data_IF_375596217429
#
_entry.id   IF_375596217429
#
_cell.length_a   1.000
_cell.length_b   1.000
_cell.length_c   1.000
_cell.angle_alpha   90.00
_cell.angle_beta   90.00
_cell.angle_gamma   90.00
#
_symmetry.space_group_name_H-M   'P 1'
#
loop_
_entity.id
_entity.type
_entity.pdbx_description
1 polymer ?
#
# COMPACT_ATOMS: atom_id res chain seq x y z
N UNK A 1 14.82 -21.93 -6.79
CA UNK A 1 13.94 -20.58 -7.14
C UNK A 1 13.51 -20.71 -8.22
N UNK A 2 11.77 -20.86 -8.71
CA UNK A 2 11.62 -21.34 -9.85
C UNK A 2 10.68 -19.30 -10.31
N UNK A 3 11.34 -19.69 -11.58
CA UNK A 3 11.09 -18.44 -12.33
C UNK A 3 9.42 -17.62 -12.42
N UNK A 4 8.61 -18.74 -12.16
CA UNK A 4 7.33 -18.50 -12.14
C UNK A 4 7.40 -18.28 -10.33
N UNK A 5 7.71 -18.42 -9.17
CA UNK A 5 7.51 -17.81 -8.02
C UNK A 5 8.24 -16.06 -8.30
N UNK A 6 9.05 -15.86 -8.71
CA UNK A 6 9.70 -15.32 -8.80
C UNK A 6 8.79 -14.18 -9.46
N UNK A 7 8.00 -14.19 -10.70
CA UNK A 7 6.81 -13.77 -11.32
C UNK A 7 6.09 -13.37 -10.19
N UNK A 8 5.22 -14.24 -9.32
CA UNK A 8 3.91 -14.21 -8.77
C UNK A 8 4.70 -13.56 -7.49
N UNK A 9 5.94 -13.09 -6.71
CA UNK A 9 6.27 -12.22 -6.11
C UNK A 9 6.32 -10.97 -6.77
N UNK A 10 6.42 -10.80 -7.30
CA UNK A 10 6.55 -9.49 -8.40
C UNK A 10 5.47 -8.85 -8.11
N UNK A 11 4.18 -9.11 -8.86
CA UNK A 11 2.97 -9.19 -9.11
C UNK A 11 2.37 -9.19 -7.79
N UNK A 12 2.45 -10.21 -6.92
CA UNK A 12 2.04 -9.64 -4.92
C UNK A 12 3.01 -8.16 -5.31
N UNK A 13 4.00 -7.76 -4.97
CA UNK A 13 4.48 -6.81 -4.65
C UNK A 13 4.24 -5.52 -5.94
N UNK A 14 3.31 -5.53 -6.58
CA UNK A 14 2.74 -4.73 -7.65
C UNK A 14 1.49 -4.26 -6.58
N UNK A 15 0.55 -5.02 -6.92
CA UNK A 15 -0.62 -5.06 -6.22
C UNK A 15 -0.29 -4.40 -4.84
N UNK A 16 0.24 -4.88 -4.08
CA UNK A 16 0.58 -3.95 -2.42
C UNK A 16 0.70 -2.43 -2.88
N UNK A 17 1.96 -2.18 -3.42
CA UNK A 17 2.27 -0.86 -3.89
C UNK A 17 0.99 -0.01 -5.01
N UNK A 18 0.07 -0.51 -5.33
CA UNK A 18 -0.55 -0.24 -6.12
C UNK A 18 -2.12 0.15 -5.01
N UNK A 19 -2.60 -0.95 -4.09
CA UNK A 19 -3.07 -0.21 -2.91
C UNK A 19 -2.75 0.53 -2.07
N UNK A 20 -1.33 1.00 -1.37
CA UNK A 20 -0.73 1.64 -0.72
C UNK A 20 -0.68 2.98 -1.56
N UNK A 21 -0.55 3.30 -2.98
CA UNK A 21 -1.04 4.40 -3.98
C UNK A 21 -2.47 4.81 -3.83
N UNK A 22 -3.38 3.97 -4.11
CA UNK A 22 -4.75 4.03 -4.02
C UNK A 22 -5.44 4.79 -2.50
N UNK A 23 -4.85 4.04 -1.63
CA UNK A 23 -5.33 5.27 0.48
C UNK A 23 -4.10 6.32 0.45
N UNK A 24 -2.99 6.59 -0.22
CA UNK A 24 -2.63 7.87 -0.12
C UNK A 24 -3.28 9.22 -1.17
N UNK A 25 -3.62 8.39 -2.45
CA UNK A 25 -4.52 9.67 -3.16
C UNK A 25 -6.04 9.90 -2.56
N UNK A 26 -6.28 8.94 -1.91
CA UNK A 26 -7.81 8.80 -0.77
C UNK A 26 -7.52 10.10 0.32
N UNK A 27 -6.03 9.95 0.71
CA UNK A 27 -5.73 10.61 2.14
C UNK A 27 -5.40 12.10 1.70
N UNK A 28 -5.01 12.32 0.59
CA UNK A 28 -5.05 13.30 0.07
C UNK A 28 -5.48 14.36 -0.65
N UNK A 29 -6.39 13.50 -1.60
CA UNK A 29 -8.14 14.43 -1.88
C UNK A 29 -8.88 14.53 -0.78
N UNK A 30 -8.92 13.97 0.79
CA UNK A 30 -9.71 14.43 2.01
C UNK A 30 -8.68 15.27 2.56
N UNK A 31 -7.48 15.62 2.25
CA UNK A 31 -6.61 16.54 3.43
C UNK A 31 -7.35 17.85 4.38
N UNK A 32 -8.08 18.36 3.28
CA UNK A 32 -9.03 19.61 3.81
C UNK A 32 -10.23 19.00 4.43
N UNK A 33 -10.41 17.81 4.05
CA UNK A 33 -12.49 17.24 4.56
C UNK A 33 -12.37 17.66 6.04
N UNK A 34 -13.32 18.32 6.74
CA UNK A 34 -13.79 18.96 7.46
C UNK A 34 -14.98 17.87 8.18
N UNK A 35 -16.00 17.58 7.25
CA UNK A 35 -16.91 16.69 7.48
C UNK A 35 -17.40 15.26 6.69
N UNK A 36 -17.35 14.53 7.44
CA UNK A 36 -17.76 13.12 6.71
C UNK A 36 -18.90 12.60 6.76
N UNK A 37 -19.39 11.62 6.05
CA UNK A 37 -20.94 11.40 6.24
C UNK A 37 -21.11 10.18 7.87
N UNK A 38 -20.04 9.63 7.78
CA UNK A 38 -19.89 9.04 9.45
C UNK A 38 -19.59 10.09 10.91
N UNK A 39 -19.52 12.01 10.57
CA UNK A 39 -19.63 12.45 11.59
C UNK A 39 -17.87 12.74 11.60
N UNK A 40 -17.66 14.21 11.69
CA UNK A 40 -15.94 14.64 11.93
C UNK A 40 -15.35 14.67 10.95
N UNK A 41 -14.18 15.28 11.20
CA UNK A 41 -12.73 14.98 9.49
C UNK A 41 -13.02 13.84 9.39
N UNK A 42 -12.25 13.95 8.44
CA UNK A 42 -11.94 12.78 7.51
C UNK A 42 -10.63 12.13 8.64
N UNK A 43 -10.43 10.83 8.64
CA UNK A 43 -9.05 10.37 9.62
C UNK A 43 -8.55 9.29 8.28
N UNK A 44 -6.74 9.71 8.62
CA UNK A 44 -5.98 9.60 7.66
C UNK A 44 -5.91 7.93 7.76
N UNK A 45 -5.81 7.24 6.53
CA UNK A 45 -5.58 5.66 6.80
C UNK A 45 -3.82 5.37 6.10
N UNK A 46 -3.40 4.33 6.42
CA UNK A 46 -2.21 3.45 5.97
C UNK A 46 -2.37 2.29 5.38
N UNK A 47 -1.67 1.88 4.78
CA UNK A 47 -1.62 0.02 4.79
C UNK A 47 -0.43 -0.43 5.41
N UNK A 48 -1.00 -1.10 5.81
CA UNK A 48 -0.32 -2.62 6.54
C UNK A 48 0.36 -3.67 5.24
N UNK A 49 1.32 -4.16 5.46
CA UNK A 49 1.86 -5.07 5.13
C UNK A 49 2.36 -5.89 5.38
N UNK A 50 1.94 -7.43 4.87
CA UNK A 50 2.44 -8.66 5.63
C UNK A 50 2.94 -9.59 4.54
N UNK A 51 3.83 -10.15 4.59
CA UNK A 51 4.02 -11.71 4.25
C UNK A 51 3.38 -13.02 3.77
N UNK A 52 2.93 -12.76 2.77
CA UNK A 52 2.20 -13.94 2.27
C UNK A 52 2.46 -15.09 2.53
N UNK A 53 1.56 -15.77 3.77
CA UNK A 53 1.76 -16.92 3.75
C UNK A 53 0.99 -17.94 3.53
N UNK A 54 1.27 -17.91 2.37
CA UNK A 54 0.75 -19.09 1.71
C UNK A 54 0.86 -20.97 2.32
N UNK A 55 1.18 -21.05 3.30
CA UNK A 55 0.62 -22.35 4.45
C UNK A 55 -0.22 -22.87 4.74
N UNK A 56 -0.76 -23.62 3.60
CA UNK A 56 -1.73 -25.53 4.09
C UNK A 56 -0.58 -26.05 4.65
N UNK A 57 -1.41 -26.63 6.01
CA UNK A 57 -0.71 -27.40 7.29
C UNK A 57 -0.42 -28.52 6.32
N UNK A 58 -0.71 -29.20 5.22
CA UNK A 58 0.07 -30.31 4.24
C UNK A 58 1.66 -29.57 3.53
N UNK A 59 1.56 -28.19 3.09
CA UNK A 59 2.88 -27.29 2.07
C UNK A 59 3.47 -27.10 3.09
N UNK A 60 3.06 -26.70 4.37
CA UNK A 60 3.86 -26.70 5.32
C UNK A 60 5.04 -27.91 5.44
N UNK A 61 4.93 -29.11 6.28
CA UNK A 61 5.74 -30.20 5.80
C UNK A 61 6.42 -30.69 5.03
N UNK A 62 5.82 -30.47 3.57
CA UNK A 62 6.39 -30.94 2.46
C UNK A 62 7.29 -29.59 2.23
N UNK A 63 7.63 -28.33 2.36
CA UNK A 63 8.11 -27.15 2.42
C UNK A 63 9.46 -27.27 3.12
N UNK A 64 9.17 -27.55 4.04
CA UNK A 64 10.49 -27.98 5.13
C UNK A 64 11.54 -28.70 4.83
N UNK A 65 11.41 -30.11 3.60
CA UNK A 65 12.42 -30.51 2.81
C UNK A 65 12.92 -29.48 1.75
N UNK A 66 11.90 -28.67 1.16
CA UNK A 66 12.25 -28.13 -0.01
C UNK A 66 13.31 -26.92 -0.11
N UNK A 67 13.67 -26.12 0.63
CA UNK A 67 14.42 -24.93 1.00
C UNK A 67 13.82 -23.73 1.28
N UNK A 68 14.37 -22.56 1.30
CA UNK A 68 13.76 -21.43 1.73
C UNK A 68 12.50 -20.75 0.75
N UNK A 69 11.54 -20.78 1.06
CA UNK A 69 10.20 -20.28 0.50
C UNK A 69 10.28 -19.19 -0.04
N UNK A 70 10.10 -18.53 -1.01
CA UNK A 70 10.36 -16.90 -1.37
C UNK A 70 8.26 -16.62 -1.20
N UNK A 71 8.16 -16.19 -0.22
CA UNK A 71 7.33 -14.96 0.10
C UNK A 71 6.91 -13.73 -0.69
N UNK A 72 5.76 -13.72 -0.88
CA UNK A 72 4.55 -12.37 -1.75
C UNK A 72 4.49 -11.60 -0.89
N UNK A 73 3.83 -10.43 -0.91
CA UNK A 73 3.72 -9.56 -0.49
C UNK A 73 2.03 -9.65 -0.32
N UNK A 74 1.24 -9.43 1.12
CA UNK A 74 0.38 -8.70 0.80
C UNK A 74 -0.67 -8.16 1.60
N UNK A 75 -1.70 -7.13 1.20
CA UNK A 75 -2.44 -6.20 2.12
C UNK A 75 -3.15 -7.04 3.52
N UNK A 76 -2.37 -6.52 4.52
CA UNK A 76 -3.15 -7.36 5.95
C UNK A 76 -3.65 -6.79 6.58
N UNK A 77 -3.99 -5.33 6.39
CA UNK A 77 -5.14 -3.99 7.06
C UNK A 77 -4.64 -2.99 6.47
N UNK A 78 -5.77 -1.61 6.51
CA UNK A 78 -5.92 -1.20 6.76
C UNK A 78 -6.32 -0.28 7.73
N UNK A 79 -5.45 0.62 8.54
CA UNK A 79 -5.64 1.26 9.30
C UNK A 79 -5.78 2.30 9.43
N UNK A 80 -6.96 3.25 10.28
CA UNK A 80 -7.34 4.63 10.50
C UNK A 80 -6.36 4.87 11.90
N UNK A 81 -6.19 6.58 11.41
CA UNK A 81 -5.82 7.15 12.42
C UNK A 81 -6.70 7.01 13.49
N UNK A 82 -6.51 6.64 14.89
CA UNK A 82 -7.65 7.27 15.79
C UNK A 82 -7.27 8.48 16.73
N UNK A 83 -6.03 9.23 16.73
CA UNK A 83 -5.33 10.79 17.46
C UNK A 83 -6.77 11.57 17.15
N UNK A 84 -6.42 12.52 17.95
CA UNK A 84 -7.36 13.33 17.58
C UNK A 84 -6.94 14.25 16.56
N UNK A 85 -8.37 14.91 15.94
CA UNK A 85 -8.10 15.96 15.10
C UNK A 85 -7.46 17.19 15.27
N UNK A 86 -6.52 17.80 13.75
CA UNK A 86 -5.98 19.22 14.27
C UNK A 86 -7.22 20.16 14.50
N UNK A 87 -7.27 20.98 15.49
CA UNK A 87 -7.79 22.47 15.75
C UNK A 87 -7.51 23.67 15.25
N UNK A 88 -8.07 24.06 14.50
CA UNK A 88 -7.67 25.50 13.36
C UNK A 88 -9.05 26.16 13.93
N UNK A 89 -8.61 27.49 14.34
CA UNK A 89 -9.56 28.84 14.28
C UNK A 89 -9.63 29.33 13.47
N UNK A 90 -10.83 29.36 12.71
CA UNK A 90 -11.63 29.67 11.57
C UNK A 90 -13.20 30.11 12.00
N UNK A 91 -13.12 31.67 12.23
CA UNK A 91 -14.50 31.95 12.53
C UNK A 91 -14.92 31.78 11.50
N UNK A 92 -16.26 31.82 10.95
CA UNK A 92 -17.31 31.59 10.01
C UNK A 92 -17.06 30.80 9.12
N UNK A 93 -16.60 29.91 9.34
CA UNK A 93 -16.08 28.11 8.41
C UNK A 93 -17.74 27.45 9.34
N UNK A 94 -18.46 26.83 8.20
CA UNK A 94 -19.67 26.10 8.37
C UNK A 94 -19.53 25.14 9.35
N UNK A 95 -18.68 24.44 9.31
CA UNK A 95 -18.48 23.67 10.43
C UNK A 95 -17.30 24.04 11.38
N UNK A 96 -17.64 25.45 11.58
CA UNK A 96 -16.72 25.70 13.07
C UNK A 96 -17.53 25.85 14.15
N UNK A 97 -17.46 25.00 15.67
CA UNK A 97 -17.82 24.94 16.52
C UNK A 97 -18.64 26.21 17.30
N UNK A 98 -19.12 26.05 18.04
CA UNK A 98 -19.69 27.75 19.23
C UNK A 98 -18.20 28.25 19.70
N UNK A 99 -17.08 27.88 20.19
CA UNK A 99 -15.96 28.71 19.67
C UNK A 99 -15.11 29.13 18.70
N UNK A 100 -15.67 28.68 17.69
CA UNK A 100 -15.32 29.35 15.88
C UNK A 100 -13.53 28.60 15.95
N UNK A 101 -14.10 26.83 16.18
CA UNK A 101 -12.88 26.11 16.00
C UNK A 101 -12.96 25.26 14.86
N UNK A 102 -12.27 24.68 13.87
CA UNK A 102 -12.78 23.59 12.90
C UNK A 102 -11.52 22.35 12.95
N UNK A 103 -12.20 21.34 13.11
CA UNK A 103 -11.43 19.94 13.32
C UNK A 103 -10.90 19.92 12.11
N UNK A 104 -9.53 19.82 11.69
CA UNK A 104 -9.23 19.09 10.03
C UNK A 104 -8.52 17.62 10.61
N UNK A 105 -8.35 16.83 9.27
CA UNK A 105 -7.59 15.47 9.18
C UNK A 105 -6.13 15.75 9.75
N UNK A 106 -5.50 15.25 10.60
CA UNK A 106 -4.29 15.04 11.40
C UNK A 106 -3.20 14.34 10.41
N UNK A 107 -2.79 15.43 9.01
CA UNK A 107 -1.91 14.65 8.26
C UNK A 107 -1.12 15.20 7.79
N UNK A 108 0.04 15.50 6.90
CA UNK A 108 1.31 16.57 6.45
C UNK A 108 1.24 16.10 4.62
N UNK A 109 -0.08 16.30 3.88
CA UNK A 109 -0.14 15.97 2.69
C UNK A 109 1.12 16.00 1.59
N UNK A 110 2.44 16.77 2.64
CA UNK A 110 3.72 16.80 1.47
C UNK A 110 4.59 15.47 2.27
N UNK A 111 4.53 14.85 3.19
CA UNK A 111 4.31 13.28 3.29
C UNK A 111 3.78 12.24 2.17
N UNK A 112 2.83 12.49 2.89
CA UNK A 112 1.69 11.63 1.66
C UNK A 112 2.24 11.43 0.41
N UNK A 113 2.56 12.83 -0.23
CA UNK A 113 2.96 12.96 -1.73
C UNK A 113 4.74 12.30 -1.91
N UNK A 114 5.37 12.64 -1.08
CA UNK A 114 6.82 11.94 -1.16
C UNK A 114 6.10 10.03 -1.12
N UNK A 115 5.30 9.54 -0.19
CA UNK A 115 5.15 8.73 0.26
C UNK A 115 4.55 7.96 -1.45
N UNK A 116 3.80 8.52 -1.68
CA UNK A 116 2.79 7.92 -3.01
C UNK A 116 3.97 8.00 -4.29
N UNK A 117 5.14 9.01 -4.32
CA UNK A 117 6.37 8.61 -5.06
C UNK A 117 7.11 7.33 -4.75
N UNK A 118 6.96 7.04 -3.55
CA UNK A 118 7.85 5.76 -2.96
C UNK A 118 6.99 5.28 -3.69
N UNK A 119 6.11 4.49 -3.56
CA UNK A 119 5.25 3.40 -3.89
C UNK A 119 4.75 3.51 -5.54
N UNK A 120 5.14 4.41 -6.22
CA UNK A 120 5.16 4.44 -7.48
C UNK A 120 6.54 3.84 -8.35
N UNK A 121 7.59 4.41 -7.53
CA UNK A 121 8.86 3.73 -7.59
C UNK A 121 9.25 2.46 -7.18
N UNK A 122 8.43 2.10 -5.98
CA UNK A 122 7.85 0.56 -6.09
C UNK A 122 7.63 -0.28 -6.99
N UNK A 123 6.39 0.18 -7.34
CA UNK A 123 5.61 -0.05 -8.06
C UNK A 123 6.72 -0.50 -9.98
N UNK A 124 7.05 0.21 -10.31
CA UNK A 124 7.98 0.69 -11.54
C UNK A 124 9.40 -0.56 -11.38
N UNK A 125 9.93 -0.35 -10.19
CA UNK A 125 11.05 -1.59 -10.04
C UNK A 125 10.26 -2.60 -9.39
N UNK A 126 9.28 -3.42 -9.52
CA UNK A 126 8.85 -4.70 -10.00
C UNK A 126 8.10 -5.12 -11.35
N UNK A 127 7.59 -4.03 -12.12
CA UNK A 127 7.41 -4.13 -13.29
C UNK A 127 8.87 -4.72 -14.04
N UNK A 128 9.96 -3.25 -13.63
CA UNK A 128 11.25 -4.11 -14.23
C UNK A 128 11.19 -5.54 -14.23
N UNK A 129 11.93 -5.57 -12.92
CA UNK A 129 11.63 -7.22 -12.91
C UNK A 129 11.24 -8.16 -13.24
N UNK A 130 10.13 -7.94 -13.48
CA UNK A 130 8.72 -9.02 -14.43
C UNK A 130 9.52 -9.01 -15.77
N UNK A 131 9.75 -7.82 -16.43
CA UNK A 131 10.52 -7.98 -17.33
C UNK A 131 11.64 -8.43 -17.44
N UNK A 132 12.57 -8.52 -17.08
CA UNK A 132 14.01 -8.87 -16.78
C UNK A 132 13.09 -10.36 -16.54
N UNK A 133 12.73 -10.68 -15.58
CA UNK A 133 12.01 -12.59 -15.84
C UNK A 133 11.96 -13.01 -17.00
N UNK A 134 11.34 -12.33 -17.74
CA UNK A 134 10.34 -12.25 -19.30
C UNK A 134 11.30 -12.84 -20.46
N UNK A 135 12.45 -12.01 -20.33
CA UNK A 135 13.39 -12.03 -21.36
C UNK A 135 13.94 -12.86 -20.58
N UNK A 136 14.76 -13.32 -19.56
CA UNK A 136 15.24 -14.59 -19.15
C UNK A 136 14.95 -15.88 -19.42
N UNK A 137 13.35 -16.01 -20.03
CA UNK A 137 12.39 -17.01 -20.19
C UNK A 137 12.46 -17.37 -22.04
N UNK A 138 12.84 -15.99 -22.11
CA UNK A 138 13.11 -15.92 -23.62
C UNK A 138 14.23 -16.34 -24.31
N UNK A 139 15.14 -15.76 -23.51
CA UNK A 139 15.96 -16.38 -24.23
C UNK A 139 17.28 -17.40 -23.74
N UNK A 140 16.15 -18.20 -22.50
CA UNK A 140 16.13 -19.43 -22.30
C UNK A 140 15.81 -20.69 -23.78
N UNK A 141 14.53 -20.01 -23.88
CA UNK A 141 13.86 -20.78 -25.40
C UNK A 141 14.53 -20.78 -26.51
N UNK A 142 15.42 -19.29 -26.86
CA UNK A 142 16.17 -19.02 -28.03
C UNK A 142 17.16 -20.30 -27.93
N UNK A 143 18.11 -20.66 -26.89
CA UNK A 143 18.94 -21.37 -26.37
C UNK A 143 18.88 -22.79 -26.93
N UNK A 144 16.94 -23.49 -27.21
CA UNK A 144 16.87 -24.46 -27.09
C UNK A 144 16.61 -24.63 -28.58
N UNK A 145 16.62 -23.40 -29.38
CA UNK A 145 16.05 -23.63 -31.07
C UNK A 145 17.39 -23.58 -31.75
#
# INVERSE_FOLDING_TARGET
>A
MNLFSLLSVSASGMSAQRARAEVLVENLANAETTRTPQGGPYRRKDVVFAAQSQISPFASIYQQELGPHVAGVEVAEVITDTREPERRYIPGHPDADASGYVAFPRMNPAEDMVDLMGASRGYQANVSAMLAVKDMINRALDILR
#
